data_IF_339078970982
#
_entry.id   IF_339078970982
#
_cell.length_a   1.000
_cell.length_b   1.000
_cell.length_c   1.000
_cell.angle_alpha   90.00
_cell.angle_beta   90.00
_cell.angle_gamma   90.00
#
_symmetry.space_group_name_H-M   'P 1'
#
loop_
_entity.id
_entity.type
_entity.pdbx_description
1 polymer ?
#
# COMPACT_ATOMS: atom_id res chain seq x y z
N UNK A 1 -14.28 -7.78 -3.50
CA UNK A 1 -13.20 -8.18 -4.53
C UNK A 1 -11.58 -8.09 -4.11
N UNK A 2 -10.92 -9.04 -4.58
CA UNK A 2 -9.67 -9.55 -3.47
C UNK A 2 -8.53 -9.52 -5.04
N UNK A 3 -7.67 -9.58 -4.45
CA UNK A 3 -6.85 -10.02 -5.26
C UNK A 3 -7.28 -11.13 -6.45
N UNK A 4 -8.04 -12.70 -5.71
CA UNK A 4 -7.87 -13.54 -6.95
C UNK A 4 -8.82 -12.58 -8.05
N UNK A 5 -9.88 -12.00 -7.55
CA UNK A 5 -10.91 -11.06 -8.45
C UNK A 5 -10.08 -10.03 -9.72
N UNK A 6 -8.91 -9.91 -9.04
CA UNK A 6 -8.44 -8.80 -10.43
C UNK A 6 -7.61 -9.50 -10.83
N UNK A 7 -7.16 -10.61 -10.69
CA UNK A 7 -6.23 -11.67 -11.37
C UNK A 7 -7.03 -12.37 -12.34
N UNK A 8 -8.59 -12.68 -12.10
CA UNK A 8 -9.41 -13.05 -13.41
C UNK A 8 -9.67 -12.13 -14.48
N UNK A 9 -9.98 -10.46 -14.27
CA UNK A 9 -9.87 -9.35 -14.59
C UNK A 9 -8.27 -8.87 -15.79
N UNK A 10 -7.28 -9.12 -15.26
CA UNK A 10 -5.97 -9.76 -15.63
C UNK A 10 -5.70 -10.50 -16.81
N UNK A 11 -5.92 -11.73 -16.42
CA UNK A 11 -6.12 -12.68 -17.29
C UNK A 11 -7.15 -12.80 -18.73
N UNK A 12 -8.46 -11.74 -18.35
CA UNK A 12 -9.32 -11.79 -19.24
C UNK A 12 -8.84 -10.49 -20.28
N UNK A 13 -7.68 -9.63 -20.39
CA UNK A 13 -7.11 -8.90 -20.30
C UNK A 13 -6.02 -9.16 -21.63
N UNK A 14 -4.97 -9.90 -21.04
CA UNK A 14 -3.60 -10.76 -21.39
C UNK A 14 -3.86 -12.29 -22.03
N UNK A 15 -4.94 -12.54 -22.24
CA UNK A 15 -5.45 -13.60 -23.62
C UNK A 15 -4.32 -14.82 -23.33
N UNK A 16 -3.22 -15.07 -21.98
CA UNK A 16 -2.46 -15.77 -21.82
C UNK A 16 -3.20 -17.08 -20.64
N UNK A 17 -1.99 -17.67 -19.86
CA UNK A 17 -2.81 -18.68 -18.52
C UNK A 17 -2.59 -17.45 -17.59
N UNK A 18 -3.17 -18.53 -16.71
CA UNK A 18 -3.90 -17.78 -15.67
C UNK A 18 -2.72 -17.62 -14.69
N UNK A 19 -1.62 -18.31 -14.35
CA UNK A 19 -0.69 -18.47 -13.91
C UNK A 19 -0.20 -17.09 -14.61
N UNK A 20 0.17 -16.68 -15.65
CA UNK A 20 0.68 -15.78 -16.08
C UNK A 20 -0.08 -13.75 -15.74
N UNK A 21 -1.53 -14.37 -15.19
CA UNK A 21 -1.75 -13.25 -15.53
C UNK A 21 -1.92 -12.99 -13.57
N UNK A 22 -1.39 -13.98 -12.65
CA UNK A 22 -1.17 -14.09 -11.40
C UNK A 22 0.15 -13.95 -11.03
N UNK A 23 1.19 -14.00 -11.79
CA UNK A 23 2.41 -13.49 -11.84
C UNK A 23 2.55 -11.95 -11.73
N UNK A 24 1.99 -11.38 -12.96
CA UNK A 24 1.83 -9.79 -13.19
C UNK A 24 1.03 -9.13 -12.06
N UNK A 25 0.03 -9.72 -11.39
CA UNK A 25 -0.36 -8.93 -10.58
C UNK A 25 0.50 -8.71 -9.33
N UNK A 26 1.23 -10.41 -8.74
CA UNK A 26 2.18 -10.11 -7.79
C UNK A 26 3.15 -9.62 -8.23
N UNK A 27 3.32 -9.31 -9.47
CA UNK A 27 4.89 -8.35 -9.72
C UNK A 27 4.59 -6.84 -9.63
N UNK A 28 3.33 -6.66 -9.84
CA UNK A 28 2.85 -4.71 -9.61
C UNK A 28 3.23 -4.74 -7.87
N UNK A 29 2.37 -6.05 -7.12
CA UNK A 29 2.18 -5.45 -5.97
C UNK A 29 3.48 -5.53 -4.99
N UNK A 30 4.38 -6.05 -5.57
CA UNK A 30 6.00 -6.39 -5.15
C UNK A 30 6.57 -5.12 -5.44
N UNK A 31 6.23 -4.79 -7.03
CA UNK A 31 7.15 -3.28 -7.25
C UNK A 31 6.62 -2.50 -6.20
N UNK A 32 5.15 -2.07 -5.77
CA UNK A 32 4.71 -1.52 -4.90
C UNK A 32 5.47 -1.31 -3.46
N UNK A 33 5.48 -2.52 -2.97
CA UNK A 33 6.14 -3.18 -1.71
C UNK A 33 7.72 -2.73 -1.85
N UNK A 34 8.50 -3.33 -2.58
CA UNK A 34 9.64 -2.63 -3.06
C UNK A 34 10.04 -0.91 -2.47
N UNK A 35 9.38 -0.38 -3.75
CA UNK A 35 9.68 0.77 -3.43
C UNK A 35 9.36 1.68 -2.33
N UNK A 36 8.14 1.18 -1.74
CA UNK A 36 7.33 1.58 -0.18
C UNK A 36 9.03 1.16 0.63
N UNK A 37 9.57 0.14 0.83
CA UNK A 37 10.74 -0.65 1.48
C UNK A 37 11.78 0.16 1.53
N UNK A 38 12.06 0.68 0.23
CA UNK A 38 13.01 1.88 -0.06
C UNK A 38 13.00 3.19 0.12
N UNK A 39 11.97 3.59 1.05
CA UNK A 39 12.02 4.60 1.25
C UNK A 39 11.16 5.85 0.04
N UNK A 40 11.28 5.38 -1.14
CA UNK A 40 10.14 6.23 -2.55
C UNK A 40 8.61 6.12 -2.22
N UNK A 41 8.47 6.99 -3.12
CA UNK A 41 6.85 7.10 -3.28
C UNK A 41 6.20 6.59 -4.18
N UNK A 42 5.48 5.40 -4.69
CA UNK A 42 4.87 5.07 -5.50
C UNK A 42 3.95 5.27 -6.23
N UNK A 43 3.65 6.37 -7.22
CA UNK A 43 2.93 7.26 -7.54
C UNK A 43 1.90 6.40 -9.03
N UNK A 44 0.60 5.99 -9.20
CA UNK A 44 -0.04 5.70 -10.11
C UNK A 44 -0.99 6.24 -10.67
N UNK A 45 -0.50 6.97 -11.79
CA UNK A 45 -1.58 7.93 -12.54
C UNK A 45 -3.35 7.32 -12.31
N UNK A 46 -3.92 8.09 -11.77
CA UNK A 46 -5.48 7.93 -12.31
C UNK A 46 -5.74 7.12 -10.69
N UNK A 47 -5.20 6.29 -9.73
CA UNK A 47 -5.24 5.74 -8.95
C UNK A 47 -4.95 6.40 -7.75
N UNK A 48 -3.83 7.02 -6.92
CA UNK A 48 -3.35 7.87 -5.79
C UNK A 48 -1.49 7.46 -5.83
N UNK A 49 -1.27 8.13 -4.43
CA UNK A 49 0.29 7.99 -4.79
C UNK A 49 0.38 6.96 -2.92
N UNK A 50 1.22 5.78 -3.01
CA UNK A 50 1.64 4.97 -2.00
C UNK A 50 2.83 5.68 -1.59
N UNK A 51 2.62 6.07 -0.37
CA UNK A 51 4.47 6.64 0.53
C UNK A 51 4.32 5.86 1.91
N UNK A 52 5.50 6.76 2.35
CA UNK A 52 5.63 6.46 3.90
C UNK A 52 5.95 7.29 4.88
N UNK A 53 5.35 6.92 5.99
CA UNK A 53 5.05 7.96 6.52
C UNK A 53 6.47 7.36 8.26
N UNK A 54 7.44 8.46 8.56
CA UNK A 54 8.47 8.06 9.65
C UNK A 54 7.75 8.65 11.02
N UNK A 55 7.49 7.88 11.90
CA UNK A 55 7.21 8.25 13.09
C UNK A 55 8.32 8.13 13.84
N UNK A 56 9.19 9.42 14.57
CA UNK A 56 9.79 9.52 15.38
C UNK A 56 9.66 8.15 16.64
N UNK A 57 10.65 8.26 17.31
CA UNK A 57 10.27 7.25 18.58
C UNK A 57 10.01 8.84 20.00
N UNK A 58 9.06 7.91 20.55
CA UNK A 58 8.57 9.03 21.70
C UNK A 58 8.15 8.52 22.81
N UNK A 59 8.54 9.07 23.99
CA UNK A 59 7.46 8.98 25.63
C UNK A 59 6.46 8.74 25.15
N UNK A 60 5.69 7.86 25.86
CA UNK A 60 4.02 7.48 26.01
C UNK A 60 3.58 7.75 27.37
N UNK A 61 2.49 7.63 27.77
CA UNK A 61 2.58 7.07 29.30
C UNK A 61 1.13 6.23 29.02
N UNK A 62 1.07 5.12 30.02
CA UNK A 62 0.10 4.59 29.99
C UNK A 62 -0.88 4.77 30.80
N UNK A 63 -2.30 5.11 30.06
CA UNK A 63 -3.57 5.57 30.93
C UNK A 63 -3.47 4.78 32.20
N UNK A 64 -3.81 3.72 32.59
CA UNK A 64 -4.10 2.75 33.54
C UNK A 64 -3.18 2.99 34.75
N UNK A 65 -1.92 2.68 34.13
CA UNK A 65 -0.93 3.27 35.30
C UNK A 65 -0.16 4.71 35.77
N UNK A 66 -0.07 5.36 34.63
CA UNK A 66 0.68 6.33 34.43
C UNK A 66 1.99 5.91 34.44
N UNK A 67 2.38 4.81 34.17
CA UNK A 67 3.81 4.86 33.39
C UNK A 67 4.30 5.30 32.12
N UNK A 68 5.80 5.82 32.31
CA UNK A 68 6.14 6.03 30.90
C UNK A 68 6.15 4.97 30.15
N UNK A 69 6.19 4.78 28.81
CA UNK A 69 6.09 3.56 27.79
C UNK A 69 7.41 4.56 26.62
N UNK A 70 8.22 3.55 26.38
CA UNK A 70 9.36 4.00 25.38
C UNK A 70 8.69 3.27 23.65
N UNK A 71 7.82 4.52 23.04
CA UNK A 71 7.27 4.17 22.02
C UNK A 71 8.63 3.99 20.75
N UNK A 72 8.61 3.35 20.39
CA UNK A 72 9.60 2.42 19.43
C UNK A 72 9.37 3.77 17.82
N UNK A 73 10.49 4.10 17.19
CA UNK A 73 10.79 4.66 15.88
C UNK A 73 9.80 3.89 15.27
N UNK A 74 8.99 4.02 13.79
CA UNK A 74 8.35 2.93 13.29
C UNK A 74 7.82 4.12 11.99
N UNK A 75 7.95 2.90 10.58
CA UNK A 75 7.33 3.04 9.54
C UNK A 75 5.96 2.69 9.11
N UNK A 76 5.32 3.66 8.40
CA UNK A 76 4.14 3.43 8.48
C UNK A 76 3.45 3.51 6.76
N UNK A 77 2.64 2.81 6.15
CA UNK A 77 2.07 2.78 5.06
C UNK A 77 0.94 3.87 5.08
N UNK A 78 0.88 4.87 3.64
CA UNK A 78 -0.08 5.66 4.02
C UNK A 78 -0.70 5.46 2.26
N UNK A 79 -1.81 5.46 1.57
CA UNK A 79 -2.51 6.10 0.54
C UNK A 79 -3.42 7.44 0.32
N UNK A 80 -2.66 8.24 -0.90
CA UNK A 80 -3.31 9.34 -1.17
C UNK A 80 -4.15 9.11 -2.06
N UNK A 81 -5.32 8.88 -2.30
CA UNK A 81 -6.10 9.13 -3.61
C UNK A 81 -5.72 9.94 -4.65
N UNK A 82 -5.77 9.81 -5.79
CA UNK A 82 -5.80 10.70 -6.78
C UNK A 82 -7.01 11.10 -6.64
N UNK A 83 -7.40 12.60 -7.35
CA UNK A 83 -8.43 13.58 -7.44
C UNK A 83 -9.24 12.38 -8.62
N UNK A 84 -8.65 12.18 -9.79
CA UNK A 84 -9.67 10.97 -10.55
C UNK A 84 -10.26 9.67 -9.70
N UNK A 85 -9.38 9.18 -8.88
CA UNK A 85 -10.24 8.44 -8.01
C UNK A 85 -11.54 8.80 -7.08
N UNK A 86 -11.00 9.88 -6.60
CA UNK A 86 -12.44 10.02 -5.71
C UNK A 86 -13.06 10.92 -6.59
N UNK A 87 -13.06 11.02 -7.66
CA UNK A 87 -14.04 11.38 -8.43
C UNK A 87 -15.27 10.64 -8.66
N UNK A 88 -14.21 9.39 -8.93
CA UNK A 88 -14.89 7.81 -9.55
C UNK A 88 -15.75 7.28 -8.44
N UNK A 89 -15.80 7.41 -7.41
CA UNK A 89 -16.41 7.01 -6.25
C UNK A 89 -17.24 7.35 -5.46
N UNK A 90 -17.39 8.98 -5.96
CA UNK A 90 -17.80 9.83 -5.24
C UNK A 90 -20.29 9.55 -5.37
#
# INVERSE_FOLDING_TARGET
>A
MNKADIVDKVHGVLGSTKADAERAVECMVDCIVSGLKGGDEVSISGLGIFATKARQARQGRNPRTGESIHIAASRTAKFRAAKALKDAVK
#
